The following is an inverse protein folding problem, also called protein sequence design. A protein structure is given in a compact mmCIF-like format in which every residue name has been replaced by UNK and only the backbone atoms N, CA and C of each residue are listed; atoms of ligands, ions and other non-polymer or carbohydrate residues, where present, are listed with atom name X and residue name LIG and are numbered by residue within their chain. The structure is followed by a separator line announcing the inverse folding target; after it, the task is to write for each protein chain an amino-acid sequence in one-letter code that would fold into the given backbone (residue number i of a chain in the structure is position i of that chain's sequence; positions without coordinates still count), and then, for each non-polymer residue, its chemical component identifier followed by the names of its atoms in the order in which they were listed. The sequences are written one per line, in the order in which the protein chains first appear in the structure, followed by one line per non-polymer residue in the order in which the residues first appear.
data_IF_385140120125
#
_entry.id   IF_385140120125
#
_cell.length_a   1.000
_cell.length_b   1.000
_cell.length_c   1.000
_cell.angle_alpha   90.00
_cell.angle_beta   90.00
_cell.angle_gamma   90.00
#
_symmetry.space_group_name_H-M   'P 1'
#
loop_
_entity.id
_entity.type
_entity.pdbx_description
1 polymer ?
#
# COMPACT_ATOMS: atom_id res chain seq x y z
N UNK A 1 -29.83 19.84 15.15
CA UNK A 1 -28.90 18.90 14.85
C UNK A 1 -28.96 18.01 13.59
N UNK A 2 -28.49 17.82 12.38
CA UNK A 2 -28.39 17.12 11.46
C UNK A 2 -27.81 16.21 11.99
N UNK A 3 -28.86 15.07 11.59
CA UNK A 3 -28.36 13.59 11.75
C UNK A 3 -27.10 12.90 10.21
N UNK A 4 -25.87 12.79 10.82
CA UNK A 4 -25.10 12.48 9.98
C UNK A 4 -25.37 11.42 9.24
N UNK A 5 -26.14 11.68 7.32
CA UNK A 5 -26.71 10.58 6.98
C UNK A 5 -25.33 9.75 6.89
N UNK A 6 -25.52 8.74 7.42
CA UNK A 6 -24.04 7.48 7.15
C UNK A 6 -24.45 6.88 5.73
N UNK A 7 -22.89 8.02 4.97
CA UNK A 7 -22.14 7.75 3.76
C UNK A 7 -22.22 6.36 3.52
N UNK A 8 -22.77 6.13 2.48
CA UNK A 8 -22.63 5.00 1.73
C UNK A 8 -21.35 4.64 0.95
N UNK A 9 -20.57 3.63 1.26
CA UNK A 9 -18.68 3.63 1.08
C UNK A 9 -19.02 1.88 -0.11
N UNK A 10 -18.84 2.84 -1.34
CA UNK A 10 -18.05 1.77 -2.20
C UNK A 10 -16.59 1.47 -2.42
N UNK A 11 -16.23 0.34 -2.51
CA UNK A 11 -15.08 -0.20 -2.95
C UNK A 11 -15.13 -0.44 -4.09
N UNK A 12 -14.10 -0.02 -4.71
CA UNK A 12 -13.18 -0.67 -6.24
C UNK A 12 -12.32 -1.33 -6.26
N UNK A 13 -11.92 -2.86 -6.66
CA UNK A 13 -10.98 -3.74 -7.10
C UNK A 13 -10.79 -3.40 -8.53
N UNK A 14 -9.65 -3.16 -8.83
CA UNK A 14 -8.78 -3.25 -10.18
C UNK A 14 -7.71 -4.39 -10.65
N UNK A 15 -7.42 -4.26 -11.81
CA UNK A 15 -6.53 -5.10 -12.36
C UNK A 15 -5.52 -4.41 -12.66
N UNK A 16 -4.20 -4.18 -12.88
CA UNK A 16 -3.40 -3.47 -13.86
C UNK A 16 -2.22 -4.29 -14.62
N UNK A 17 -1.67 -4.02 -15.42
CA UNK A 17 -0.57 -4.73 -15.67
C UNK A 17 0.85 -4.32 -14.84
N UNK A 18 1.22 -5.52 -14.88
CA UNK A 18 2.60 -5.71 -14.61
C UNK A 18 3.56 -4.94 -14.92
N UNK A 19 4.62 -4.05 -14.25
CA UNK A 19 5.31 -3.51 -14.96
C UNK A 19 7.07 -3.89 -13.57
N UNK A 20 8.22 -3.96 -14.71
CA UNK A 20 9.43 -3.89 -13.17
C UNK A 20 9.37 -2.94 -12.26
N UNK A 21 9.26 -1.73 -12.74
CA UNK A 21 9.41 -0.68 -11.86
C UNK A 21 8.21 -0.98 -10.61
N UNK A 22 7.06 -1.60 -11.53
CA UNK A 22 5.94 -1.67 -10.14
C UNK A 22 6.71 -2.77 -8.99
N UNK A 23 6.99 -3.95 -9.56
CA UNK A 23 7.59 -5.14 -9.07
C UNK A 23 8.50 -4.62 -7.98
N UNK A 24 9.27 -3.74 -8.26
CA UNK A 24 10.62 -3.07 -7.61
C UNK A 24 10.50 -2.45 -6.13
N UNK A 25 9.39 -1.70 -6.63
CA UNK A 25 8.75 -1.12 -5.84
C UNK A 25 7.80 -1.65 -4.28
N UNK A 26 7.20 -2.70 -5.02
CA UNK A 26 6.30 -3.48 -4.14
C UNK A 26 6.95 -4.47 -3.17
N UNK A 27 8.09 -4.72 -3.54
CA UNK A 27 9.03 -5.65 -3.03
C UNK A 27 9.53 -4.73 -2.02
N UNK A 28 10.88 -3.60 -2.32
CA UNK A 28 11.21 -2.53 -1.59
C UNK A 28 10.30 -2.25 -0.58
N UNK A 29 9.02 -2.04 -0.99
CA UNK A 29 8.07 -1.71 0.31
C UNK A 29 7.99 -3.34 1.36
N UNK A 30 7.68 -4.23 1.01
CA UNK A 30 7.93 -5.41 1.49
C UNK A 30 8.46 -5.71 2.45
N UNK A 31 9.89 -5.42 1.87
CA UNK A 31 10.85 -5.77 2.95
C UNK A 31 11.45 -4.39 3.93
N UNK A 32 10.98 -3.14 3.76
CA UNK A 32 10.83 -2.30 4.46
C UNK A 32 9.90 -2.38 5.89
N UNK A 33 8.72 -2.14 5.54
CA UNK A 33 7.57 -2.52 5.92
C UNK A 33 8.25 -3.49 7.20
N UNK A 34 8.58 -4.94 6.79
CA UNK A 34 8.95 -6.15 7.36
C UNK A 34 9.59 -5.46 8.18
N UNK A 35 10.94 -5.10 8.22
CA UNK A 35 12.14 -3.78 8.68
C UNK A 35 11.35 -3.04 10.08
N UNK A 36 10.63 -2.27 9.59
CA UNK A 36 9.71 -1.73 10.70
C UNK A 36 9.21 -2.18 11.28
N UNK A 37 8.31 -3.04 11.42
CA UNK A 37 7.45 -3.79 12.45
C UNK A 37 8.16 -4.33 13.17
N UNK A 38 9.86 -5.29 12.93
CA UNK A 38 10.37 -5.23 13.80
C UNK A 38 10.99 -4.38 14.66
N UNK A 39 11.69 -3.20 14.11
CA UNK A 39 11.89 -2.15 14.83
C UNK A 39 10.94 -1.53 15.82
N UNK A 40 10.28 -1.24 15.41
CA UNK A 40 9.31 -1.20 16.54
C UNK A 40 8.73 -1.87 17.52
N UNK A 41 8.84 -2.87 17.54
CA UNK A 41 8.69 -4.34 18.64
C UNK A 41 9.80 -3.78 19.21
N UNK A 42 11.51 -3.44 18.75
CA UNK A 42 12.27 -3.32 19.71
C UNK A 42 12.76 -2.13 20.19
N UNK A 43 12.16 -1.10 19.58
CA UNK A 43 12.36 0.10 20.04
C UNK A 43 11.39 0.86 20.81
N UNK A 44 9.74 0.64 20.55
CA UNK A 44 8.65 1.44 21.18
C UNK A 44 8.18 0.73 21.83
N UNK A 45 8.01 0.41 23.13
CA UNK A 45 7.44 -0.43 24.34
C UNK A 45 5.96 0.16 24.31
N UNK A 46 5.78 1.36 24.35
CA UNK A 46 4.27 1.50 23.78
C UNK A 46 4.09 2.59 23.28
N UNK A 47 3.32 1.72 22.03
CA UNK A 47 2.64 2.48 20.74
C UNK A 47 1.90 3.94 20.96
N UNK A 48 1.06 3.87 22.07
CA UNK A 48 -0.20 4.88 22.11
C UNK A 48 0.62 5.98 23.47
N UNK A 49 2.07 6.13 23.22
CA UNK A 49 2.47 6.79 23.78
C UNK A 49 2.40 8.17 22.90
N UNK A 50 2.31 9.76 23.91
CA UNK A 50 2.93 10.87 22.47
C UNK A 50 3.99 10.70 22.27
N UNK A 51 3.89 11.02 20.89
CA UNK A 51 5.79 11.98 20.59
C UNK A 51 6.14 10.69 19.97
N UNK A 52 5.64 9.40 19.53
CA UNK A 52 5.89 8.26 19.38
C UNK A 52 5.63 8.08 17.69
N UNK A 53 4.62 8.73 16.98
CA UNK A 53 4.92 8.98 15.31
C UNK A 53 6.18 9.63 15.05
N UNK A 54 6.84 10.93 16.26
CA UNK A 54 7.71 11.73 16.17
C UNK A 54 9.14 11.10 15.93
N UNK A 55 9.40 10.23 17.19
CA UNK A 55 10.24 9.48 17.27
C UNK A 55 10.65 8.25 15.54
N UNK A 56 9.60 7.63 15.60
CA UNK A 56 9.76 6.74 14.61
C UNK A 56 9.91 7.50 13.02
N UNK A 57 9.48 8.68 12.85
CA UNK A 57 9.53 9.19 11.62
C UNK A 57 11.09 9.65 11.75
N UNK A 58 11.87 10.20 12.65
CA UNK A 58 13.56 10.34 12.93
C UNK A 58 14.32 9.68 12.55
N UNK A 59 13.83 8.32 13.08
CA UNK A 59 14.75 7.10 12.94
C UNK A 59 14.54 6.58 11.78
N UNK A 60 12.89 6.68 11.13
CA UNK A 60 13.37 5.38 10.61
C UNK A 60 13.04 6.04 8.79
N UNK A 61 12.35 7.67 8.70
CA UNK A 61 12.53 8.19 7.12
C UNK A 61 13.75 8.42 6.34
N UNK A 62 14.64 8.81 6.80
CA UNK A 62 15.61 8.81 6.43
C UNK A 62 16.40 7.30 5.96
N UNK A 63 16.28 6.13 6.94
CA UNK A 63 16.40 4.85 6.49
C UNK A 63 15.77 4.36 5.09
N UNK A 64 14.48 4.56 5.61
CA UNK A 64 13.71 3.72 4.07
C UNK A 64 13.90 4.70 3.41
N UNK A 65 14.12 5.88 3.32
CA UNK A 65 14.45 6.81 1.79
C UNK A 65 15.36 6.02 1.15
N UNK A 66 17.13 5.60 1.73
CA UNK A 66 17.91 5.51 1.34
C UNK A 66 18.01 3.60 1.06
N UNK A 67 18.23 3.26 1.97
CA UNK A 67 18.34 2.05 2.04
C UNK A 67 17.18 0.88 0.97
N UNK A 68 16.02 1.25 1.02
CA UNK A 68 15.23 0.27 0.70
C UNK A 68 14.27 1.08 -0.42
N UNK A 69 15.06 2.16 -0.72
CA UNK A 69 14.28 3.01 -1.94
C UNK A 69 13.17 3.96 -1.99
N UNK A 70 12.33 3.79 -0.89
CA UNK A 70 11.60 4.35 -0.77
C UNK A 70 11.14 5.95 -1.21
N UNK A 71 9.95 6.25 -2.13
CA UNK A 71 9.63 7.61 -2.30
C UNK A 71 9.38 8.03 -1.00
N UNK A 72 9.75 9.66 -0.86
CA UNK A 72 9.20 10.52 -0.06
C UNK A 72 8.08 10.41 0.91
N UNK A 73 7.24 9.95 0.22
CA UNK A 73 5.51 9.71 0.22
C UNK A 73 5.19 8.67 1.04
N UNK A 74 5.66 7.69 0.10
CA UNK A 74 6.05 6.26 0.57
C UNK A 74 6.62 5.35 1.51
N UNK A 75 7.89 5.81 1.88
CA UNK A 75 8.19 6.03 2.85
C UNK A 75 7.44 6.33 4.21
N UNK A 76 7.18 7.73 4.38
CA UNK A 76 6.06 7.89 5.25
C UNK A 76 4.65 6.96 5.65
N UNK A 77 4.41 6.46 4.18
CA UNK A 77 2.90 5.62 4.53
C UNK A 77 3.76 4.44 5.15
N UNK A 78 4.73 4.03 4.80
CA UNK A 78 5.25 2.78 5.01
C UNK A 78 5.66 2.19 6.84
N UNK A 79 6.15 3.55 7.29
CA UNK A 79 6.44 3.35 8.85
C UNK A 79 4.73 3.70 9.66
N UNK A 80 3.84 4.44 8.89
CA UNK A 80 2.47 4.73 9.39
C UNK A 80 2.07 3.34 9.44
N UNK A 81 2.16 2.36 8.27
CA UNK A 81 1.35 1.02 8.02
C UNK A 81 1.85 0.32 9.12
N UNK A 82 3.88 0.21 9.00
CA UNK A 82 4.05 -0.51 10.45
C UNK A 82 3.44 -0.33 11.89
N UNK A 83 3.34 0.95 12.07
CA UNK A 83 3.05 1.24 13.25
C UNK A 83 1.61 1.39 13.80
N UNK A 84 0.39 1.11 12.58
CA UNK A 84 -0.85 0.56 12.25
C UNK A 84 -1.05 -0.75 12.73
N UNK A 85 -0.49 -1.55 11.93
CA UNK A 85 -0.35 -3.26 12.49
C UNK A 85 0.12 -3.53 13.59
N UNK A 86 1.50 -2.81 14.31
CA UNK A 86 2.10 -2.78 15.81
C UNK A 86 0.98 -2.41 16.66
N UNK A 87 0.32 -1.25 16.38
CA UNK A 87 -0.76 -1.24 17.63
C UNK A 87 -1.77 -1.69 17.74
N UNK A 88 -1.91 -2.39 16.30
CA UNK A 88 -3.50 -3.63 16.11
C UNK A 88 -3.10 -4.52 17.06
N UNK A 89 -1.44 -5.13 17.54
CA UNK A 89 -1.42 -6.16 18.22
C UNK A 89 -0.99 -5.89 19.20
N UNK A 90 -0.47 -4.83 19.66
CA UNK A 90 -0.44 -4.35 20.86
C UNK A 90 -2.00 -4.17 21.84
N UNK A 91 -2.37 -3.97 21.11
CA UNK A 91 -4.04 -3.91 21.93
C UNK A 91 -4.58 -4.76 21.54
N UNK A 92 -4.57 -6.22 21.32
CA UNK A 92 -5.69 -6.87 21.10
C UNK A 92 -4.98 -7.50 22.59
N UNK A 93 -6.15 -8.01 23.38
CA UNK A 93 -5.84 -9.11 24.48
C UNK A 93 -5.14 -9.86 25.02
N UNK A 94 -5.41 -10.41 23.79
CA UNK A 94 -4.76 -11.88 23.85
C UNK A 94 -3.25 -11.86 23.17
N UNK A 95 -2.87 -10.91 22.62
CA UNK A 95 -1.50 -10.62 21.78
C UNK A 95 -0.73 -11.74 21.64
N UNK A 96 -1.36 -12.63 20.58
CA UNK A 96 -1.45 -13.20 19.70
C UNK A 96 0.02 -13.65 18.92
N UNK A 97 0.23 -14.50 17.93
CA UNK A 97 1.54 -14.14 17.11
C UNK A 97 1.99 -12.83 16.65
N UNK A 98 2.74 -12.46 16.96
CA UNK A 98 3.51 -10.95 16.45
C UNK A 98 3.38 -11.07 14.77
N UNK A 99 2.90 -9.94 14.46
CA UNK A 99 2.40 -9.81 13.00
C UNK A 99 3.71 -9.87 11.90
N UNK A 100 3.24 -10.34 11.06
CA UNK A 100 4.46 -10.87 9.85
C UNK A 100 3.83 -10.60 8.72
N UNK A 101 4.71 -9.91 7.64
CA UNK A 101 4.25 -9.27 6.28
C UNK A 101 3.64 -10.33 5.21
N UNK A 102 3.09 -11.26 5.09
CA UNK A 102 3.71 -12.29 3.72
C UNK A 102 3.09 -11.49 2.55
N UNK A 103 2.10 -10.96 2.43
CA UNK A 103 1.43 -10.82 1.19
C UNK A 103 1.83 -9.17 0.68
N UNK A 104 2.24 -9.33 -0.82
CA UNK A 104 3.06 -8.29 -1.14
C UNK A 104 2.41 -7.25 -1.55
N UNK A 105 1.74 -6.32 -0.67
CA UNK A 105 0.76 -5.25 -0.32
C UNK A 105 1.71 -3.63 -0.43
N UNK A 106 1.32 -2.34 -0.89
CA UNK A 106 1.49 -1.65 -0.66
C UNK A 106 0.71 -0.38 -0.03
N UNK A 107 0.36 0.06 0.88
CA UNK A 107 -0.36 1.50 1.46
C UNK A 107 0.01 2.94 0.73
N UNK A 108 -0.66 3.00 -0.45
CA UNK A 108 -1.01 4.50 -1.70
C UNK A 108 -2.06 5.49 -0.39
N UNK A 109 -1.18 6.34 -0.65
CA UNK A 109 -2.35 8.07 -0.48
C UNK A 109 -3.08 8.67 -1.56
N UNK A 110 -4.06 8.42 -2.06
CA UNK A 110 -4.79 9.57 -2.85
C UNK A 110 -4.18 10.75 -3.19
N UNK A 111 -4.18 11.23 -4.11
CA UNK A 111 -3.74 12.32 -4.62
C UNK A 111 -2.26 12.98 -4.15
N UNK A 112 -1.42 11.31 -3.63
CA UNK A 112 0.04 12.10 -3.15
C UNK A 112 1.09 11.14 -3.61
N UNK A 113 0.79 9.77 -3.09
CA UNK A 113 1.19 8.54 -4.02
C UNK A 113 0.71 7.87 -4.69
N UNK A 114 -1.06 8.36 -5.50
CA UNK A 114 -1.23 7.73 -6.78
C UNK A 114 -2.13 8.35 -7.06
N UNK A 115 -2.63 8.79 -8.29
CA UNK A 115 -3.64 9.10 -9.30
C UNK A 115 -4.76 8.42 -10.07
N UNK A 116 -5.85 8.36 -9.82
CA UNK A 116 -6.77 7.41 -10.54
C UNK A 116 -7.55 8.34 -12.14
N UNK A 117 -7.82 8.28 -13.14
CA UNK A 117 -8.18 8.71 -13.88
C UNK A 117 -8.74 7.87 -14.51
N UNK A 118 -10.47 7.85 -14.54
CA UNK A 118 -11.69 7.26 -14.47
C UNK A 118 -12.04 7.33 -16.01
N UNK A 119 -11.70 8.87 -17.13
CA UNK A 119 -11.65 8.72 -17.92
C UNK A 119 -11.17 7.92 -19.05
N UNK A 120 -9.94 8.04 -18.68
CA UNK A 120 -9.02 7.23 -19.73
C UNK A 120 -8.48 5.72 -19.19
N UNK A 121 -9.47 5.64 -17.77
CA UNK A 121 -9.03 4.11 -17.29
C UNK A 121 -7.37 3.88 -17.06
N UNK A 122 -7.25 5.01 -16.20
CA UNK A 122 -5.37 5.04 -15.78
C UNK A 122 -5.29 5.00 -14.50
N UNK A 123 -4.01 4.25 -13.97
CA UNK A 123 -3.58 4.18 -12.49
C UNK A 123 -2.38 4.81 -12.49
N UNK A 124 -1.92 5.96 -12.06
CA UNK A 124 -1.02 6.59 -12.13
C UNK A 124 -0.38 6.13 -10.74
N UNK A 125 1.17 5.94 -9.86
CA UNK A 125 1.68 5.52 -9.33
C UNK A 125 2.53 6.47 -9.17
N UNK A 126 2.51 7.16 -8.30
CA UNK A 126 3.28 8.81 -8.54
C UNK A 126 5.40 8.54 -8.51
N UNK A 127 5.32 7.61 -7.68
CA UNK A 127 6.76 7.10 -7.42
C UNK A 127 7.45 6.10 -8.72
N UNK A 128 6.33 5.26 -9.65
CA UNK A 128 6.72 5.04 -10.85
C UNK A 128 7.03 5.24 -11.90
N UNK A 129 6.37 6.42 -12.06
CA UNK A 129 6.66 7.17 -13.05
C UNK A 129 5.67 6.59 -14.06
N UNK A 130 5.31 5.53 -14.41
CA UNK A 130 4.54 5.09 -15.30
C UNK A 130 2.91 4.99 -14.93
N UNK A 131 1.99 5.49 -15.93
CA UNK A 131 0.57 5.07 -16.31
C UNK A 131 0.29 3.99 -16.46
N UNK A 132 -0.58 3.05 -15.53
CA UNK A 132 -1.12 1.56 -15.45
C UNK A 132 -2.45 1.84 -16.11
N UNK A 133 -2.68 0.91 -17.56
CA UNK A 133 -3.71 0.68 -17.76
C UNK A 133 -4.69 -0.15 -17.19
N UNK A 134 -6.09 -0.21 -17.02
CA UNK A 134 -6.61 -1.59 -16.17
C UNK A 134 -7.26 -2.35 -17.67
N UNK A 135 -6.55 -3.55 -17.07
CA UNK A 135 -6.64 -4.78 -17.24
C UNK A 135 -8.31 -5.27 -17.51
N UNK A 136 -8.84 -5.02 -18.72
CA UNK A 136 -10.02 -5.37 -18.73
C UNK A 136 -9.95 -7.38 -19.12
N UNK A 137 -9.97 -8.57 -18.31
CA UNK A 137 -9.94 -9.65 -18.74
C UNK A 137 -10.95 -9.61 -20.40
N UNK A 138 -10.38 -9.55 -21.43
CA UNK A 138 -11.31 -9.74 -22.36
C UNK A 138 -11.77 -11.23 -22.08
N UNK A 139 -13.45 -11.54 -23.08
CA UNK A 139 -14.22 -11.62 -24.05
C UNK A 139 -12.99 -12.61 -24.59
N UNK A 140 -12.30 -13.26 -24.58
CA UNK A 140 -11.47 -13.58 -25.38
C UNK A 140 -11.90 -14.96 -26.32
N UNK A 141 -13.47 -15.22 -26.24
CA UNK A 141 -14.23 -16.12 -26.66
C UNK A 141 -15.25 -15.31 -27.74
N UNK A 142 -15.30 -14.77 -28.35
CA UNK A 142 -15.85 -14.21 -29.21
C UNK A 142 -15.50 -14.27 -30.75
N UNK A 143 -13.97 -13.60 -31.14
CA UNK A 143 -13.01 -13.92 -32.19
C UNK A 143 -12.67 -15.01 -32.74
N UNK A 144 -12.61 -15.92 -31.78
CA UNK A 144 -12.16 -17.47 -32.46
C UNK A 144 -13.26 -17.96 -33.06
N UNK A 145 -14.47 -17.68 -33.25
CA UNK A 145 -15.52 -18.22 -33.72
C UNK A 145 -16.69 -18.13 -34.76
N UNK A 146 -15.94 -17.07 -35.36
CA UNK A 146 -16.96 -16.25 -37.10
C UNK A 146 -15.75 -17.03 -37.49
N UNK A 147 -14.55 -17.53 -37.59
CA UNK A 147 -13.62 -18.06 -38.39
C UNK A 147 -12.84 -19.42 -39.18
N UNK A 148 -14.16 -20.43 -38.16
CA UNK A 148 -14.71 -21.19 -38.92
C UNK A 148 -16.18 -21.28 -39.45
N UNK A 149 -16.40 -21.07 -40.02
CA UNK A 149 -17.69 -20.91 -40.84
C UNK A 149 -17.72 -20.43 -42.07
N UNK A 150 -16.36 -20.72 -42.94
CA UNK A 150 -16.16 -20.29 -44.20
C UNK A 150 -16.26 -21.74 -45.53
#
# INVERSE_FOLDING_TARGET
MARRVKAIRATVSMKIALSEPLLALVNNYVKAIRFTIFWLKENVPNPEEKGVLGKVHEELYTKLREEYDLPSKVAEDCYRDALATYKGWYNNPRRGRFPRVYKPSVWLTPKASYNVDLDNMTVRIASVGENYHWVIPETSRLHELEDEGG
#
